data_IF_580126507448
#
_entry.id   IF_580126507448
#
_cell.length_a   1.000
_cell.length_b   1.000
_cell.length_c   1.000
_cell.angle_alpha   90.00
_cell.angle_beta   90.00
_cell.angle_gamma   90.00
#
_symmetry.space_group_name_H-M   'P 1'
#
loop_
_entity.id
_entity.type
_entity.pdbx_description
1 polymer ?
#
# COMPACT_ATOMS: atom_id res chain seq x y z
N UNK A 1 38.10 5.69 -22.19
CA UNK A 1 37.12 4.45 -21.94
C UNK A 1 37.43 4.60 -19.96
N UNK A 2 36.24 4.71 -19.45
CA UNK A 2 36.06 5.06 -17.83
C UNK A 2 35.67 3.79 -17.26
N UNK A 3 37.27 3.32 -16.60
CA UNK A 3 36.53 2.35 -15.72
C UNK A 3 35.93 2.52 -14.47
N UNK A 4 34.26 1.41 -14.78
CA UNK A 4 34.24 1.69 -13.63
C UNK A 4 34.40 0.82 -12.39
N UNK A 5 34.88 1.44 -11.44
CA UNK A 5 35.62 0.90 -10.08
C UNK A 5 34.24 0.32 -9.52
N UNK A 6 33.95 -0.88 -9.25
CA UNK A 6 32.97 -1.79 -8.96
C UNK A 6 33.21 -1.73 -7.03
N UNK A 7 32.38 -1.07 -6.32
CA UNK A 7 33.24 -0.79 -4.83
C UNK A 7 31.97 -1.79 -4.63
N UNK A 8 32.45 -3.01 -4.36
CA UNK A 8 32.05 -4.55 -3.76
C UNK A 8 31.79 -3.52 -1.84
N UNK A 9 30.40 -3.67 -1.73
CA UNK A 9 30.20 -3.27 -0.73
C UNK A 9 29.88 -4.58 -0.10
N UNK A 10 30.71 -4.52 1.37
CA UNK A 10 30.73 -6.44 2.04
C UNK A 10 29.38 -6.24 2.18
N UNK A 11 28.78 -7.95 1.50
CA UNK A 11 27.70 -8.31 1.95
C UNK A 11 28.02 -9.10 3.05
N UNK A 12 26.57 -8.74 4.02
CA UNK A 12 27.10 -9.35 5.23
C UNK A 12 26.25 -10.91 4.88
N UNK A 13 27.07 -11.84 5.08
CA UNK A 13 26.71 -13.36 4.70
C UNK A 13 25.50 -13.40 5.60
N UNK A 14 24.15 -13.81 4.77
CA UNK A 14 23.32 -14.04 5.14
C UNK A 14 23.03 -15.05 6.39
N UNK A 15 23.27 -14.76 7.79
CA UNK A 15 23.36 -15.80 8.86
C UNK A 15 21.44 -16.41 8.78
N UNK A 16 21.56 -17.91 8.82
CA UNK A 16 20.56 -18.70 8.62
C UNK A 16 19.95 -18.57 10.29
N UNK A 17 19.10 -17.48 10.22
CA UNK A 17 18.56 -17.28 11.35
C UNK A 17 17.48 -18.53 11.60
N UNK A 18 17.27 -20.03 11.70
CA UNK A 18 16.08 -20.47 12.03
C UNK A 18 15.33 -19.89 13.00
N UNK A 19 14.37 -19.36 12.93
CA UNK A 19 13.42 -18.68 13.60
C UNK A 19 12.06 -19.79 13.31
N UNK A 20 11.46 -20.52 14.40
CA UNK A 20 10.11 -21.17 13.81
C UNK A 20 8.76 -20.15 14.38
N UNK A 21 8.94 -19.05 14.35
CA UNK A 21 8.18 -18.08 15.38
C UNK A 21 8.05 -16.86 14.13
N UNK A 22 7.86 -17.02 13.11
CA UNK A 22 7.63 -15.50 12.02
C UNK A 22 6.35 -15.90 11.71
N UNK A 23 5.56 -17.15 11.85
CA UNK A 23 4.46 -17.53 11.55
C UNK A 23 2.98 -16.86 12.29
N UNK A 24 3.40 -16.22 13.68
CA UNK A 24 2.69 -15.50 14.69
C UNK A 24 2.53 -14.21 14.00
N UNK A 25 3.50 -13.25 13.09
CA UNK A 25 3.24 -12.49 12.71
C UNK A 25 1.96 -12.10 11.52
N UNK A 26 1.88 -13.05 10.94
CA UNK A 26 0.68 -13.32 9.80
C UNK A 26 -0.45 -13.50 10.60
N UNK A 27 -1.32 -12.78 11.60
CA UNK A 27 -2.75 -13.11 12.06
C UNK A 27 -3.66 -12.99 10.49
N UNK A 28 -4.14 -14.44 10.28
CA UNK A 28 -4.95 -14.61 9.34
C UNK A 28 -5.71 -13.56 9.01
N UNK A 29 -5.66 -12.78 8.39
CA UNK A 29 -7.37 -11.72 8.57
C UNK A 29 -8.79 -12.61 8.20
N UNK A 30 -9.58 -12.29 8.89
CA UNK A 30 -10.79 -12.85 8.33
C UNK A 30 -11.03 -12.43 7.09
N UNK A 31 -11.61 -13.52 6.11
CA UNK A 31 -11.93 -13.64 5.02
C UNK A 31 -13.60 -13.53 4.78
N UNK A 32 -14.31 -13.45 5.71
CA UNK A 32 -15.46 -13.49 5.97
C UNK A 32 -16.35 -12.35 4.81
N UNK A 33 -16.82 -13.23 4.29
CA UNK A 33 -17.74 -12.25 3.38
C UNK A 33 -19.11 -11.97 3.58
N UNK A 34 -19.17 -11.83 4.89
CA UNK A 34 -20.85 -11.34 5.41
C UNK A 34 -20.93 -9.51 5.53
N UNK A 35 -21.48 -9.33 4.86
CA UNK A 35 -21.86 -7.95 4.84
C UNK A 35 -22.41 -7.21 6.08
N UNK A 36 -21.65 -6.47 6.16
CA UNK A 36 -21.69 -5.30 7.60
C UNK A 36 -21.83 -4.10 7.18
N UNK A 37 -22.51 -3.68 7.75
CA UNK A 37 -22.94 -2.00 7.87
C UNK A 37 -21.33 -1.24 8.31
N UNK A 38 -20.97 -0.38 7.69
CA UNK A 38 -19.84 0.93 7.71
C UNK A 38 -21.29 1.85 8.01
N UNK A 39 -20.56 2.76 9.26
CA UNK A 39 -21.62 4.25 9.41
C UNK A 39 -20.13 5.23 9.20
N UNK A 40 -20.22 6.05 8.20
CA UNK A 40 -18.95 7.14 7.68
C UNK A 40 -19.59 8.22 8.65
N UNK A 41 -18.85 8.44 9.66
CA UNK A 41 -19.07 9.87 10.56
C UNK A 41 -18.14 11.04 9.81
N UNK A 42 -18.27 11.37 8.43
CA UNK A 42 -17.93 12.06 7.91
C UNK A 42 -18.81 13.63 7.43
N UNK A 43 -18.73 14.53 8.58
CA UNK A 43 -19.58 15.94 7.90
C UNK A 43 -19.31 16.08 6.74
N UNK A 44 -20.38 15.94 5.62
CA UNK A 44 -20.63 16.31 3.91
C UNK A 44 -20.52 17.52 4.07
N UNK A 45 -20.27 18.50 3.67
CA UNK A 45 -20.68 20.09 3.46
C UNK A 45 -21.70 20.09 1.61
N UNK A 46 -23.10 20.08 1.61
CA UNK A 46 -23.35 19.76 0.20
C UNK A 46 -24.06 21.27 -0.04
N UNK A 47 -23.88 21.76 -1.49
CA UNK A 47 -24.52 22.24 -2.32
C UNK A 47 -25.37 21.64 -2.95
N UNK A 48 -26.58 22.32 -2.78
CA UNK A 48 -27.85 22.01 -3.69
C UNK A 48 -28.34 20.54 -4.65
N UNK A 49 -27.56 19.61 -3.45
CA UNK A 49 -27.50 18.10 -3.89
C UNK A 49 -28.11 17.49 -2.56
N UNK A 50 -28.65 15.66 -2.83
CA UNK A 50 -29.03 14.93 -2.00
C UNK A 50 -27.92 14.98 -0.84
N UNK A 51 -27.53 14.46 0.08
CA UNK A 51 -26.40 14.12 0.69
C UNK A 51 -26.43 12.27 0.10
N UNK A 52 -25.35 11.66 -0.50
CA UNK A 52 -25.12 10.49 -0.14
C UNK A 52 -25.51 9.72 1.40
N UNK A 53 -25.85 8.48 1.29
CA UNK A 53 -26.05 7.52 2.31
C UNK A 53 -25.11 7.16 2.72
N UNK A 54 -25.17 7.46 4.33
CA UNK A 54 -24.20 7.56 5.31
C UNK A 54 -23.55 6.57 5.92
N UNK A 55 -24.20 4.88 5.06
CA UNK A 55 -24.12 3.35 5.40
C UNK A 55 -23.53 3.17 4.18
N UNK A 56 -22.83 2.28 4.50
CA UNK A 56 -21.95 1.15 3.40
C UNK A 56 -22.13 0.24 4.09
N UNK A 57 -22.97 -0.76 2.74
CA UNK A 57 -22.59 -2.57 3.01
C UNK A 57 -21.35 -2.60 2.29
N UNK A 58 -20.56 -3.62 3.45
CA UNK A 58 -19.17 -3.49 2.94
C UNK A 58 -19.01 -5.12 3.27
N UNK A 59 -18.21 -6.27 3.13
CA UNK A 59 -17.38 -7.54 3.23
C UNK A 59 -16.13 -7.14 3.98
N UNK A 60 -15.58 -7.87 4.84
CA UNK A 60 -13.88 -7.54 5.49
C UNK A 60 -13.75 -8.10 4.53
N UNK A 61 -13.42 -8.75 3.57
CA UNK A 61 -12.58 -9.18 1.96
C UNK A 61 -12.70 -7.78 1.39
N UNK A 62 -13.72 -7.10 0.89
CA UNK A 62 -13.57 -5.97 0.34
C UNK A 62 -12.54 -4.98 1.21
N UNK A 63 -13.23 -4.87 2.36
CA UNK A 63 -11.96 -3.80 3.03
C UNK A 63 -10.60 -4.11 3.12
N UNK A 64 -10.34 -5.10 3.25
CA UNK A 64 -9.04 -5.80 2.55
C UNK A 64 -8.35 -5.32 1.74
N UNK A 65 -9.43 -5.75 0.52
CA UNK A 65 -8.61 -5.20 -0.95
C UNK A 65 -8.72 -3.96 -1.14
N UNK A 66 -9.47 -2.76 -0.57
CA UNK A 66 -9.30 -1.32 -0.57
C UNK A 66 -8.19 -1.17 0.48
N UNK A 67 -7.96 -1.32 1.01
CA UNK A 67 -6.48 -1.27 2.49
C UNK A 67 -5.25 -1.93 1.65
N UNK A 68 -5.37 -2.94 0.92
CA UNK A 68 -4.04 -2.96 0.27
C UNK A 68 -3.42 -2.68 -0.98
N UNK A 69 -4.93 -2.00 -1.66
CA UNK A 69 -5.02 -1.20 -2.81
C UNK A 69 -4.28 0.35 -2.30
N UNK A 70 -5.11 1.36 -1.36
CA UNK A 70 -4.28 2.19 -0.42
C UNK A 70 -2.94 2.20 -0.42
N UNK A 71 -2.62 1.26 0.78
CA UNK A 71 -0.66 0.97 1.05
C UNK A 71 -0.33 0.49 -0.38
N UNK A 72 -0.37 0.10 -1.58
CA UNK A 72 0.06 -0.06 -2.56
C UNK A 72 0.48 0.99 -3.53
N UNK A 73 -0.77 1.69 -3.78
CA UNK A 73 -0.80 3.31 -4.29
C UNK A 73 0.34 3.97 -3.62
N UNK A 74 0.19 3.91 -2.44
CA UNK A 74 1.35 4.88 -1.06
C UNK A 74 2.62 4.65 -1.75
N UNK A 75 3.06 3.01 -1.43
CA UNK A 75 4.27 2.76 -2.07
C UNK A 75 4.91 2.90 -3.01
N UNK A 76 4.02 2.96 -4.37
CA UNK A 76 4.26 3.38 -5.91
C UNK A 76 4.76 4.65 -5.48
N UNK A 77 4.08 5.87 -5.22
CA UNK A 77 4.05 7.39 -4.64
C UNK A 77 5.37 7.57 -4.28
N UNK A 78 6.04 6.57 -3.20
CA UNK A 78 6.85 7.09 -2.70
C UNK A 78 8.04 6.62 -3.33
N UNK A 79 8.12 5.27 -4.12
CA UNK A 79 8.82 5.10 -5.36
C UNK A 79 9.06 6.11 -6.17
N UNK A 80 7.85 6.63 -6.93
CA UNK A 80 8.17 7.52 -8.02
C UNK A 80 8.85 8.97 -7.46
N UNK A 81 8.60 9.33 -6.71
CA UNK A 81 8.97 10.10 -5.65
C UNK A 81 10.37 10.09 -5.15
N UNK A 82 11.28 9.03 -5.06
CA UNK A 82 12.73 8.67 -4.97
C UNK A 82 13.10 8.79 -6.77
N UNK A 83 12.73 8.50 -7.30
CA UNK A 83 12.81 8.22 -8.88
C UNK A 83 12.92 10.04 -9.77
N UNK A 84 12.44 10.57 -9.08
CA UNK A 84 12.17 11.97 -9.65
C UNK A 84 13.36 12.39 -9.33
N UNK A 85 13.33 12.04 -7.76
CA UNK A 85 14.50 12.61 -7.28
C UNK A 85 16.22 12.23 -7.75
N UNK A 86 16.38 11.25 -8.12
CA UNK A 86 17.44 10.40 -8.86
C UNK A 86 17.40 11.03 -10.40
N UNK A 87 16.72 11.91 -11.54
CA UNK A 87 16.08 12.62 -12.60
C UNK A 87 16.05 11.47 -13.52
N UNK A 88 15.80 10.24 -13.33
CA UNK A 88 15.21 9.26 -14.40
C UNK A 88 13.68 9.65 -14.40
N UNK A 89 13.44 10.51 -15.31
CA UNK A 89 12.47 11.33 -15.71
C UNK A 89 11.49 10.42 -16.60
N UNK A 90 11.38 9.31 -16.77
CA UNK A 90 10.83 8.48 -17.83
C UNK A 90 9.74 7.54 -17.24
N UNK A 91 9.05 8.19 -16.01
CA UNK A 91 8.34 6.48 -15.53
C UNK A 91 7.23 7.83 -14.61
N UNK A 92 6.92 9.25 -15.17
CA UNK A 92 5.92 9.62 -14.55
C UNK A 92 4.71 9.81 -15.64
N UNK A 93 3.99 8.75 -15.76
CA UNK A 93 2.86 8.26 -16.60
C UNK A 93 1.67 7.63 -15.58
N UNK A 94 1.91 7.26 -14.55
CA UNK A 94 0.95 6.55 -13.78
C UNK A 94 0.01 7.14 -13.04
N UNK A 95 -0.04 8.87 -13.20
CA UNK A 95 -1.10 9.49 -12.43
C UNK A 95 -1.64 10.65 -13.26
N UNK A 96 -2.17 9.88 -14.32
CA UNK A 96 -3.29 10.29 -15.41
C UNK A 96 -4.47 9.31 -16.02
#
# INVERSE_FOLDING_TARGET
>A
MVALSRRRHNLPKPLPTLLPHASHLRRLFSTDSTPFTVETSTSFTYSNCEPPLRYVETSAAELMTFFNDMAKMRRMEIVVYSLYKSKLSYFCRWVK
#
